data_IF_071454223359
#
_entry.id   IF_071454223359
#
_cell.length_a   1.000
_cell.length_b   1.000
_cell.length_c   1.000
_cell.angle_alpha   90.00
_cell.angle_beta   90.00
_cell.angle_gamma   90.00
#
_symmetry.space_group_name_H-M   'P 1'
#
loop_
_entity.id
_entity.type
_entity.pdbx_description
1 polymer ?
#
# COMPACT_ATOMS: atom_id res chain seq x y z
N UNK A 1 17.58 -13.12 12.40
CA UNK A 1 17.66 -12.01 11.96
C UNK A 1 16.42 -11.48 11.16
N UNK A 2 15.50 -11.04 12.26
CA UNK A 2 14.03 -10.57 12.19
C UNK A 2 13.93 -9.22 11.14
N UNK A 3 13.94 -9.09 9.89
CA UNK A 3 13.35 -8.53 9.52
C UNK A 3 11.70 -7.75 9.50
N UNK A 4 11.97 -7.44 11.11
CA UNK A 4 10.63 -6.90 11.57
C UNK A 4 10.56 -5.19 11.25
N UNK A 5 8.83 -4.73 10.65
CA UNK A 5 8.68 -3.43 10.22
C UNK A 5 9.32 -2.77 9.04
N UNK A 6 9.12 -3.22 7.68
CA UNK A 6 9.03 -2.32 6.85
C UNK A 6 8.08 -1.00 6.87
N UNK A 7 8.57 -0.04 7.61
CA UNK A 7 7.32 1.19 7.75
C UNK A 7 8.08 1.98 6.51
N UNK A 8 7.08 2.20 5.46
CA UNK A 8 7.32 3.27 4.47
C UNK A 8 6.90 4.37 4.58
N UNK A 9 7.64 5.39 4.44
CA UNK A 9 6.81 6.82 4.20
C UNK A 9 6.94 7.14 2.91
N UNK A 10 6.19 7.80 2.09
CA UNK A 10 5.79 7.30 0.87
C UNK A 10 5.25 9.41 0.51
N UNK A 11 5.70 9.66 -0.54
CA UNK A 11 4.91 11.16 -0.68
C UNK A 11 4.10 11.11 -1.56
N UNK A 12 2.96 11.92 -1.51
CA UNK A 12 2.65 12.46 -1.91
C UNK A 12 2.23 13.66 -3.71
N UNK A 13 1.81 13.58 -4.11
CA UNK A 13 1.69 15.20 -5.18
C UNK A 13 1.82 16.04 -4.56
N UNK A 14 0.60 16.24 -3.58
CA UNK A 14 0.44 17.10 -3.00
C UNK A 14 0.96 17.32 -1.44
N UNK A 15 1.77 16.74 -0.95
CA UNK A 15 2.54 17.06 -0.13
C UNK A 15 2.14 16.03 1.06
N UNK A 16 1.27 15.42 1.29
CA UNK A 16 0.52 14.44 2.48
C UNK A 16 2.20 13.45 2.07
N UNK A 17 1.87 12.73 3.15
CA UNK A 17 2.64 11.90 3.37
C UNK A 17 1.64 10.53 4.11
N UNK A 18 2.20 9.10 3.50
CA UNK A 18 2.03 7.98 3.30
C UNK A 18 2.52 6.94 4.18
N UNK A 19 1.80 6.75 5.68
CA UNK A 19 3.17 5.36 6.01
C UNK A 19 2.16 4.63 5.82
N UNK A 20 2.96 3.28 5.59
CA UNK A 20 2.26 2.30 4.92
C UNK A 20 3.61 1.50 6.25
N UNK A 21 2.78 0.20 6.79
CA UNK A 21 3.32 -0.98 7.33
C UNK A 21 2.90 -2.26 6.46
N UNK A 22 3.78 -2.77 6.17
CA UNK A 22 3.55 -3.76 5.47
C UNK A 22 3.64 -5.20 6.45
N UNK A 23 4.12 -5.25 7.56
CA UNK A 23 3.94 -6.26 8.52
C UNK A 23 2.72 -6.47 8.81
N UNK A 24 1.66 -5.52 9.34
CA UNK A 24 0.81 -5.14 10.50
C UNK A 24 -0.27 -5.05 8.70
N UNK A 25 -0.24 -4.84 8.17
CA UNK A 25 -0.90 -4.69 6.88
C UNK A 25 -1.91 -3.35 6.85
N UNK A 26 -0.94 -2.16 7.82
CA UNK A 26 -1.54 -0.90 7.73
C UNK A 26 -1.09 0.09 6.87
N UNK A 27 -1.89 1.06 6.69
CA UNK A 27 -1.91 2.16 5.53
C UNK A 27 -2.30 3.57 6.54
N UNK A 28 -1.81 4.59 6.25
CA UNK A 28 -2.42 6.09 7.47
C UNK A 28 -1.70 7.46 6.44
N UNK A 29 -2.51 7.91 6.20
CA UNK A 29 -2.47 9.11 5.78
C UNK A 29 -2.16 10.30 6.55
N UNK A 30 -0.89 11.52 6.55
CA UNK A 30 -0.92 12.38 7.79
C UNK A 30 -2.10 13.24 6.88
N UNK A 31 -2.47 13.10 8.63
CA UNK A 31 -4.12 14.47 8.75
C UNK A 31 -5.19 13.58 8.29
N UNK A 32 -4.88 11.87 7.82
CA UNK A 32 -6.03 11.16 7.57
C UNK A 32 -6.51 9.95 8.08
N UNK A 33 -7.51 8.80 8.00
CA UNK A 33 -7.45 7.76 8.76
C UNK A 33 -6.66 6.43 7.72
N UNK A 34 -6.61 5.96 9.22
CA UNK A 34 -6.13 4.71 9.39
C UNK A 34 -6.82 3.44 8.66
N UNK A 35 -6.45 3.19 7.89
CA UNK A 35 -6.68 1.26 7.35
C UNK A 35 -6.43 0.09 7.28
N UNK A 36 -6.94 -0.81 7.85
CA UNK A 36 -6.24 -2.29 7.73
C UNK A 36 -6.49 -2.79 6.16
N UNK A 37 -5.19 -3.66 5.12
CA UNK A 37 -5.80 -4.54 3.91
C UNK A 37 -4.88 -6.03 4.59
N UNK A 38 -5.32 -6.66 3.59
CA UNK A 38 -4.91 -7.77 3.18
C UNK A 38 -3.89 -8.45 2.01
N UNK A 39 -4.07 -7.38 0.91
CA UNK A 39 -4.01 -7.29 0.16
C UNK A 39 -3.63 -5.83 -1.08
N UNK A 40 -2.20 -5.40 -1.56
CA UNK A 40 -2.47 -4.31 -2.56
C UNK A 40 -2.43 -4.94 -4.03
N UNK A 41 -3.24 -4.03 -4.68
CA UNK A 41 -3.11 -3.59 -6.19
C UNK A 41 -2.63 -2.60 -6.75
N UNK A 42 -1.77 -2.70 -7.40
CA UNK A 42 -0.50 -2.25 -8.37
C UNK A 42 -1.52 -1.81 -9.34
N UNK A 43 -2.00 -0.54 -10.20
CA UNK A 43 -2.44 -0.17 -11.40
C UNK A 43 -1.19 1.02 -11.73
N UNK A 44 -0.57 0.02 -12.97
CA UNK A 44 0.59 0.54 -13.26
C UNK A 44 -0.12 1.75 -14.54
N UNK A 45 -1.24 1.70 -14.69
CA UNK A 45 -1.22 2.98 -16.26
C UNK A 45 -1.67 3.83 -16.01
N UNK A 46 -2.11 3.78 -14.56
CA UNK A 46 -2.56 5.16 -13.50
C UNK A 46 -2.01 5.31 -12.79
N UNK A 47 -0.62 4.70 -12.18
CA UNK A 47 0.12 4.68 -10.82
C UNK A 47 -1.21 4.82 -9.68
N UNK A 48 -1.93 3.94 -9.39
CA UNK A 48 -2.49 4.18 -8.42
C UNK A 48 -2.41 2.36 -7.75
N UNK A 49 -2.32 2.84 -5.99
CA UNK A 49 -2.26 1.41 -4.78
C UNK A 49 -3.58 1.80 -4.33
N UNK A 50 -4.01 0.51 -4.87
CA UNK A 50 -5.33 -0.11 -4.13
C UNK A 50 -5.29 -0.89 -2.83
N UNK A 51 -5.80 -0.63 -1.77
CA UNK A 51 -5.68 -1.71 -0.52
C UNK A 51 -7.28 -2.31 -0.19
N UNK A 52 -6.99 -3.56 -0.11
CA UNK A 52 -7.62 -4.66 -0.18
C UNK A 52 -7.76 -5.22 1.23
N UNK A 53 -9.00 -5.56 1.55
CA UNK A 53 -9.32 -6.63 2.24
C UNK A 53 -10.60 -7.45 2.10
N UNK A 54 -10.14 -8.49 2.74
CA UNK A 54 -10.88 -9.98 2.54
C UNK A 54 -12.14 -9.84 3.48
N UNK A 55 -13.55 -9.96 2.88
CA UNK A 55 -14.36 -9.92 3.90
C UNK A 55 -15.29 -11.07 3.26
N UNK A 56 -15.62 -12.01 3.74
CA UNK A 56 -16.91 -13.14 3.56
C UNK A 56 -16.25 -13.66 2.04
N UNK A 57 -14.85 -14.02 1.97
CA UNK A 57 -14.55 -14.47 0.85
C UNK A 57 -14.12 -13.65 -0.37
N UNK A 58 -14.86 -11.97 0.06
CA UNK A 58 -14.98 -11.41 -1.38
C UNK A 58 -13.53 -10.25 -0.89
N UNK A 59 -13.67 -9.40 -1.95
CA UNK A 59 -12.07 -8.66 -1.85
C UNK A 59 -13.02 -7.00 -2.19
N UNK A 60 -12.79 -6.37 -1.10
CA UNK A 60 -13.27 -4.96 -0.55
C UNK A 60 -12.07 -4.06 -0.80
N UNK A 61 -12.34 -3.16 -1.51
CA UNK A 61 -11.24 -1.95 -1.26
C UNK A 61 -11.78 -1.32 -0.14
N UNK A 62 -10.59 -0.76 0.50
CA UNK A 62 -10.91 -0.15 1.81
C UNK A 62 -9.87 1.24 1.50
N UNK A 63 -9.21 1.31 0.61
CA UNK A 63 -8.19 2.52 0.42
C UNK A 63 -7.95 2.80 -0.61
N UNK A 64 -7.61 3.37 -1.53
CA UNK A 64 -6.45 4.19 -2.64
C UNK A 64 -5.92 5.16 -2.72
N UNK A 65 -4.93 4.82 -3.43
CA UNK A 65 -4.45 6.19 -2.99
C UNK A 65 -3.01 5.95 -4.46
N UNK A 66 -2.61 7.58 -4.51
CA UNK A 66 -1.23 8.14 -5.30
C UNK A 66 -0.25 8.55 -4.96
N UNK A 67 1.02 8.35 -5.03
CA UNK A 67 2.64 8.60 -4.92
C UNK A 67 3.25 8.78 -5.66
N UNK A 68 4.48 9.71 -5.46
CA UNK A 68 5.05 9.62 -6.07
C UNK A 68 5.66 9.10 -7.21
N UNK A 69 6.32 8.68 -8.67
CA UNK A 69 6.51 7.59 -8.95
C UNK A 69 7.83 6.44 -8.29
N UNK A 70 8.44 7.25 -7.95
CA UNK A 70 9.88 6.58 -7.15
C UNK A 70 9.22 5.92 -5.68
N UNK A 71 8.30 6.69 -5.16
CA UNK A 71 7.20 5.80 -4.02
C UNK A 71 6.42 4.81 -4.50
N UNK A 72 6.12 4.69 -5.61
CA UNK A 72 5.12 3.84 -5.87
C UNK A 72 6.08 2.83 -6.07
N UNK A 73 6.86 2.71 -7.33
CA UNK A 73 7.85 1.47 -7.72
C UNK A 73 8.50 1.21 -6.49
N UNK A 74 9.27 1.69 -5.27
CA UNK A 74 9.40 1.78 -3.95
C UNK A 74 8.24 0.93 -3.39
N UNK A 75 7.39 0.85 -2.75
CA UNK A 75 6.04 0.03 -2.19
C UNK A 75 6.02 -0.74 -3.25
N UNK A 76 6.27 -1.25 -4.13
CA UNK A 76 5.83 -2.12 -5.21
C UNK A 76 6.71 -3.36 -4.96
N UNK A 77 8.16 -2.97 -4.99
CA UNK A 77 9.59 -3.85 -4.08
C UNK A 77 9.06 -4.43 -3.10
N UNK A 78 8.43 -3.37 -2.04
CA UNK A 78 8.83 -4.15 -0.67
C UNK A 78 7.49 -5.09 -0.60
N UNK A 79 6.27 -4.67 -0.92
CA UNK A 79 5.36 -5.48 -0.87
C UNK A 79 5.29 -6.79 -1.83
N UNK A 80 6.30 -6.96 -3.31
CA UNK A 80 6.75 -8.35 -3.40
C UNK A 80 7.47 -8.70 -2.40
N UNK A 81 8.42 -8.24 -1.75
CA UNK A 81 9.45 -8.86 -1.01
C UNK A 81 8.63 -9.57 0.44
N UNK A 82 7.71 -8.68 0.99
CA UNK A 82 6.57 -9.42 1.69
C UNK A 82 5.42 -10.16 1.45
N UNK A 83 5.73 -10.71 0.25
CA UNK A 83 4.61 -11.32 -0.05
C UNK A 83 2.88 -11.23 -0.91
N UNK A 84 2.96 -10.26 -0.32
CA UNK A 84 1.78 -9.20 -1.15
C UNK A 84 1.62 -9.73 -2.51
N UNK A 85 0.45 -10.37 -2.94
CA UNK A 85 -0.10 -10.80 -4.39
C UNK A 85 0.18 -9.35 -5.07
N UNK A 86 1.04 -9.08 -5.99
CA UNK A 86 1.37 -8.02 -7.04
C UNK A 86 0.79 -8.92 -8.29
N UNK A 87 -1.24 -8.88 -8.21
CA UNK A 87 -1.53 -9.08 -9.58
C UNK A 87 -1.75 -7.93 -10.56
N UNK A 88 -1.46 -7.98 -11.75
CA UNK A 88 -1.92 -6.82 -12.64
C UNK A 88 -3.51 -7.24 -12.45
N UNK A 89 -4.02 -5.74 -12.89
CA UNK A 89 -5.51 -5.63 -13.00
C UNK A 89 -6.03 -6.44 -14.12
#
# INVERSE_FOLDING_TARGET
MTEKLKKLNLSTALGTQITVNLTNGIISSDGGASVYFDNLDFNDDVEIVICNKMVNFNRVCCGAFQVMPSDFLKLKEAAKAHQYKTEPA
#
